data_IF_861161603645
#
_entry.id   IF_861161603645
#
_cell.length_a   1.000
_cell.length_b   1.000
_cell.length_c   1.000
_cell.angle_alpha   90.00
_cell.angle_beta   90.00
_cell.angle_gamma   90.00
#
_symmetry.space_group_name_H-M   'P 1'
#
loop_
_entity.id
_entity.type
_entity.pdbx_description
1 polymer ?
#
# COMPACT_ATOMS: atom_id res chain seq x y z
N UNK A 1 31.92 -25.44 6.43
CA UNK A 1 32.14 -24.02 7.34
C UNK A 1 30.88 -23.82 7.94
N UNK A 2 31.06 -23.72 9.20
CA UNK A 2 29.73 -23.29 9.86
C UNK A 2 29.37 -21.78 10.11
N UNK A 3 27.56 -21.37 11.20
CA UNK A 3 27.51 -19.81 10.31
C UNK A 3 28.52 -19.07 11.79
N UNK A 4 28.97 -19.82 12.64
CA UNK A 4 29.81 -19.01 13.61
C UNK A 4 31.62 -18.90 13.08
N UNK A 5 31.91 -19.58 12.37
CA UNK A 5 33.11 -19.79 11.34
C UNK A 5 33.02 -18.95 10.38
N UNK A 6 31.76 -18.59 9.75
CA UNK A 6 31.24 -17.90 8.39
C UNK A 6 31.51 -16.26 9.05
N UNK A 7 31.06 -16.18 10.36
CA UNK A 7 30.59 -14.73 11.06
C UNK A 7 32.27 -14.33 11.02
N UNK A 8 33.04 -15.37 11.68
CA UNK A 8 34.38 -14.85 11.88
C UNK A 8 35.63 -14.69 10.68
N UNK A 9 35.12 -15.71 9.69
CA UNK A 9 35.78 -14.83 9.00
C UNK A 9 35.70 -13.56 8.28
N UNK A 10 34.17 -13.74 8.23
CA UNK A 10 34.21 -11.71 7.49
C UNK A 10 34.75 -10.76 8.63
N UNK A 11 34.71 -11.29 10.10
CA UNK A 11 35.51 -10.05 10.40
C UNK A 11 36.72 -10.01 10.36
N UNK A 12 37.36 -11.27 9.83
CA UNK A 12 39.09 -11.27 10.16
C UNK A 12 39.18 -10.79 8.22
N UNK A 13 38.39 -10.98 7.82
CA UNK A 13 38.43 -10.27 6.10
C UNK A 13 37.53 -8.84 6.54
N UNK A 14 37.05 -7.92 6.86
CA UNK A 14 36.82 -7.09 6.93
C UNK A 14 37.89 -6.16 5.70
N UNK A 15 38.76 -5.77 5.96
CA UNK A 15 39.73 -4.94 5.14
C UNK A 15 39.66 -5.37 3.63
N UNK A 16 39.73 -6.81 3.61
CA UNK A 16 39.21 -6.94 1.82
C UNK A 16 38.71 -7.18 1.58
N UNK A 17 37.39 -6.97 2.30
CA UNK A 17 35.71 -6.66 2.21
C UNK A 17 35.66 -5.09 1.73
N UNK A 18 36.20 -4.13 2.43
CA UNK A 18 36.08 -2.77 2.73
C UNK A 18 36.85 -2.58 1.29
N UNK A 19 37.73 -3.18 0.68
CA UNK A 19 38.25 -2.60 -0.38
C UNK A 19 37.51 -2.91 -1.90
N UNK A 20 36.27 -3.96 -1.42
CA UNK A 20 35.44 -4.84 -2.51
C UNK A 20 34.38 -4.24 -2.49
N UNK A 21 33.95 -3.01 -1.64
CA UNK A 21 32.77 -2.18 -1.63
C UNK A 21 33.07 -0.58 -2.06
N UNK A 22 34.39 -0.19 -2.24
CA UNK A 22 35.05 0.99 -2.05
C UNK A 22 34.15 1.81 -3.37
N UNK A 23 34.61 0.77 -4.62
CA UNK A 23 33.57 1.26 -5.90
C UNK A 23 31.62 1.26 -5.31
N UNK A 24 31.43 0.83 -4.80
CA UNK A 24 29.88 0.61 -4.69
C UNK A 24 29.40 1.91 -4.07
N UNK A 25 30.69 2.36 -3.06
CA UNK A 25 29.84 3.88 -1.99
C UNK A 25 30.09 4.91 -2.76
N UNK A 26 30.45 5.10 -4.15
CA UNK A 26 30.29 6.11 -4.88
C UNK A 26 28.83 6.29 -5.40
N UNK A 27 28.18 5.35 -5.76
CA UNK A 27 26.81 5.29 -6.55
C UNK A 27 26.22 4.70 -5.32
N UNK A 28 25.99 4.93 -4.23
CA UNK A 28 25.24 4.80 -3.26
C UNK A 28 24.51 5.50 -1.78
N UNK A 29 23.56 5.70 -1.16
CA UNK A 29 22.85 6.43 -0.02
C UNK A 29 23.63 5.58 0.91
N UNK A 30 23.98 4.43 0.69
CA UNK A 30 24.18 3.76 1.79
C UNK A 30 25.41 3.85 2.16
N UNK A 31 25.68 3.41 3.87
CA UNK A 31 26.80 3.61 4.20
C UNK A 31 27.82 1.88 4.49
N UNK A 32 28.98 2.28 4.64
CA UNK A 32 29.84 1.45 4.74
C UNK A 32 29.54 -0.13 5.81
N UNK A 33 28.49 0.43 6.53
CA UNK A 33 27.80 -0.76 7.57
C UNK A 33 26.84 -1.03 7.18
N UNK A 34 26.35 -0.56 6.19
CA UNK A 34 24.83 -1.38 5.54
C UNK A 34 25.44 -2.46 4.43
N UNK A 35 26.70 -2.46 4.00
CA UNK A 35 27.74 -3.52 3.26
C UNK A 35 28.07 -4.52 4.06
N UNK A 36 28.41 -4.25 5.27
CA UNK A 36 29.14 -5.20 5.96
C UNK A 36 28.36 -5.86 6.76
N UNK A 37 26.62 -5.38 6.95
CA UNK A 37 25.82 -6.19 7.31
C UNK A 37 25.28 -7.14 6.37
N UNK A 38 25.56 -6.58 4.75
CA UNK A 38 25.14 -7.54 4.00
C UNK A 38 26.29 -8.66 3.77
N UNK A 39 27.54 -8.37 4.11
CA UNK A 39 28.69 -9.88 3.49
C UNK A 39 28.58 -10.52 4.89
N UNK A 40 27.41 -10.01 5.94
CA UNK A 40 27.47 -11.18 7.30
C UNK A 40 26.52 -11.70 6.20
N UNK A 41 25.15 -11.34 5.95
CA UNK A 41 23.94 -12.05 5.68
C UNK A 41 24.50 -12.78 4.44
N UNK A 42 25.21 -12.66 3.18
CA UNK A 42 26.27 -13.22 2.44
C UNK A 42 27.00 -14.84 2.97
N UNK A 43 27.75 -14.17 3.84
CA UNK A 43 28.50 -15.31 4.16
C UNK A 43 27.47 -16.64 5.68
N UNK A 44 26.23 -16.30 5.54
CA UNK A 44 25.11 -17.34 6.28
C UNK A 44 24.99 -18.08 4.65
N UNK A 45 24.13 -17.38 3.73
CA UNK A 45 24.05 -17.98 2.86
C UNK A 45 25.01 -18.80 1.94
N UNK A 46 26.22 -18.11 1.59
CA UNK A 46 27.93 -19.26 1.54
C UNK A 46 27.88 -20.37 1.60
N UNK A 47 27.92 -20.29 3.75
CA UNK A 47 27.94 -22.04 4.65
C UNK A 47 27.08 -22.70 4.09
N UNK A 48 25.34 -22.54 3.62
CA UNK A 48 24.82 -23.30 3.51
C UNK A 48 25.44 -24.00 1.85
N UNK A 49 25.62 -23.08 1.02
CA UNK A 49 26.38 -23.02 -0.25
C UNK A 49 27.20 -23.95 -0.57
N UNK A 50 28.34 -23.99 0.56
CA UNK A 50 30.13 -24.55 0.69
C UNK A 50 29.17 -26.02 1.01
N UNK A 51 28.39 -26.10 1.28
CA UNK A 51 27.92 -27.71 2.40
C UNK A 51 27.17 -28.56 1.61
N UNK A 52 26.17 -27.45 0.87
CA UNK A 52 25.48 -28.10 0.21
C UNK A 52 25.88 -28.87 -1.29
N UNK A 53 26.96 -27.99 -1.64
CA UNK A 53 27.49 -28.34 -3.06
C UNK A 53 29.13 -28.32 -3.24
N UNK A 54 29.72 -28.59 -2.30
CA UNK A 54 30.94 -28.40 -1.92
C UNK A 54 31.98 -27.72 -2.37
N UNK A 55 31.10 -26.85 -2.72
CA UNK A 55 32.28 -25.44 -3.41
C UNK A 55 33.04 -24.90 -1.77
N UNK A 56 34.29 -24.20 -2.17
CA UNK A 56 35.05 -23.83 -1.10
C UNK A 56 34.02 -22.72 -0.85
N UNK A 57 33.95 -22.57 0.60
CA UNK A 57 33.20 -21.13 0.75
C UNK A 57 33.88 -19.85 1.01
N UNK A 58 34.84 -19.93 0.51
CA UNK A 58 35.47 -18.14 0.14
C UNK A 58 35.06 -17.71 -0.97
N UNK A 59 35.18 -18.82 -2.34
CA UNK A 59 34.36 -18.76 -3.65
C UNK A 59 32.66 -18.54 -3.52
N UNK A 60 32.31 -19.48 -2.78
CA UNK A 60 30.70 -19.15 -2.48
C UNK A 60 30.22 -17.49 -2.11
N UNK A 61 30.95 -17.75 -0.92
CA UNK A 61 30.86 -16.27 -0.48
C UNK A 61 30.98 -15.12 -1.38
N UNK A 62 32.47 -14.83 -2.28
CA UNK A 62 32.60 -13.91 -2.93
C UNK A 62 31.55 -13.98 -4.22
N UNK A 63 30.83 -15.20 -4.66
CA UNK A 63 29.88 -14.79 -5.83
C UNK A 63 28.66 -14.51 -5.10
N UNK A 64 27.88 -15.11 -3.61
CA UNK A 64 26.78 -14.19 -3.44
C UNK A 64 27.20 -12.99 -2.78
N UNK A 65 28.19 -12.45 -2.42
CA UNK A 65 28.48 -11.13 -2.01
C UNK A 65 28.69 -10.15 -3.05
N UNK A 66 28.90 -10.36 -4.13
CA UNK A 66 29.06 -9.81 -5.36
C UNK A 66 27.75 -9.88 -6.09
N UNK A 67 27.00 -10.90 -5.97
CA UNK A 67 25.55 -11.00 -6.42
C UNK A 67 24.67 -9.08 -5.13
N UNK A 68 24.60 -9.86 -4.36
CA UNK A 68 24.04 -8.58 -3.44
C UNK A 68 24.76 -7.35 -3.53
N UNK A 69 26.06 -6.93 -3.67
CA UNK A 69 26.11 -5.64 -4.00
C UNK A 69 26.17 -4.68 -5.34
N UNK A 70 25.44 -5.83 -6.34
CA UNK A 70 25.04 -5.43 -7.62
C UNK A 70 23.44 -5.00 -7.66
N UNK A 71 22.88 -5.78 -7.01
CA UNK A 71 21.42 -5.52 -6.24
C UNK A 71 21.13 -4.81 -5.55
N UNK A 72 21.81 -4.16 -4.66
CA UNK A 72 21.65 -3.33 -3.89
C UNK A 72 22.13 -1.74 -3.76
N UNK A 73 23.05 -1.59 -5.19
CA UNK A 73 23.65 -0.61 -5.54
C UNK A 73 24.02 -0.92 -7.21
N UNK A 74 23.44 -0.44 -8.16
CA UNK A 74 23.48 -0.35 -9.47
C UNK A 74 24.94 0.30 -9.77
N UNK A 75 26.03 -0.16 -10.26
CA UNK A 75 26.93 0.22 -10.84
C UNK A 75 27.18 0.08 -11.76
N UNK A 76 27.78 1.03 -12.88
CA UNK A 76 27.98 0.85 -14.20
C UNK A 76 29.14 0.06 -14.64
N UNK A 77 29.98 -0.14 -13.83
CA UNK A 77 31.09 -1.42 -13.98
C UNK A 77 30.80 -2.70 -13.87
N UNK A 78 29.42 -2.98 -13.38
CA UNK A 78 28.95 -4.02 -13.38
C UNK A 78 27.38 -4.33 -13.48
N UNK A 79 26.79 -3.33 -14.04
CA UNK A 79 25.26 -3.41 -14.44
C UNK A 79 25.27 -4.39 -15.40
N UNK A 80 24.62 -5.81 -15.40
CA UNK A 80 23.90 -6.47 -16.08
C UNK A 80 22.35 -6.03 -15.59
N UNK A 81 21.88 -5.70 -14.44
CA UNK A 81 20.57 -6.11 -13.96
C UNK A 81 20.20 -5.01 -13.44
N UNK A 82 19.83 -3.60 -13.70
CA UNK A 82 19.34 -2.46 -12.64
C UNK A 82 18.07 -2.69 -13.36
N UNK A 83 16.91 -2.63 -12.15
CA UNK A 83 15.53 -2.40 -12.26
C UNK A 83 15.03 -1.93 -12.92
N UNK A 84 14.28 -1.04 -14.17
CA UNK A 84 13.86 -0.78 -14.78
C UNK A 84 12.68 0.24 -14.07
N UNK A 85 12.54 -0.17 -12.80
CA UNK A 85 11.51 0.63 -12.03
C UNK A 85 12.25 1.73 -11.68
N UNK A 86 11.70 2.65 -12.41
CA UNK A 86 11.80 4.24 -12.13
C UNK A 86 10.93 4.68 -11.08
N UNK A 87 11.43 5.04 -10.11
CA UNK A 87 10.81 5.53 -9.12
C UNK A 87 9.31 6.09 -9.22
N UNK A 88 8.66 6.12 -9.13
CA UNK A 88 7.08 6.92 -9.41
C UNK A 88 7.38 8.25 -8.99
N UNK A 89 8.27 8.31 -7.40
CA UNK A 89 7.99 9.82 -7.33
C UNK A 89 9.71 9.96 -7.24
N UNK A 90 10.31 11.03 -8.58
CA UNK A 90 11.67 11.19 -7.81
C UNK A 90 11.37 12.34 -5.83
N UNK A 91 12.07 11.89 -5.44
CA UNK A 91 12.13 12.64 -4.19
C UNK A 91 12.98 13.85 -4.24
N UNK A 92 12.59 14.64 -5.21
CA UNK A 92 13.53 16.00 -5.20
C UNK A 92 12.46 17.28 -5.62
N UNK A 93 12.45 17.54 -4.47
CA UNK A 93 11.99 19.21 -4.65
C UNK A 93 12.65 20.07 -3.69
N UNK A 94 13.38 20.91 -4.07
CA UNK A 94 13.96 22.18 -2.97
C UNK A 94 13.08 22.83 -2.40
N UNK A 95 12.56 22.25 -1.04
CA UNK A 95 11.47 22.42 -0.18
C UNK A 95 11.70 24.42 -0.04
N UNK A 96 12.20 25.12 -0.79
CA UNK A 96 11.87 26.86 -0.96
C UNK A 96 11.65 27.41 -1.45
N UNK A 97 10.15 26.47 -2.42
CA UNK A 97 9.31 27.69 -3.61
C UNK A 97 8.20 26.84 -4.16
N UNK A 98 8.36 25.81 -3.77
CA UNK A 98 6.98 24.82 -4.25
C UNK A 98 5.53 25.84 -4.28
N UNK A 99 5.30 26.46 -5.55
CA UNK A 99 4.23 27.03 -4.90
C UNK A 99 3.14 26.07 -5.46
N UNK A 100 2.69 25.39 -4.64
CA UNK A 100 1.58 24.08 -4.41
C UNK A 100 0.37 24.90 -5.38
N UNK A 101 0.32 24.60 -6.41
CA UNK A 101 -1.21 25.52 -6.97
C UNK A 101 -2.19 24.63 -6.00
N UNK A 102 -2.97 25.54 -5.49
CA UNK A 102 -4.10 24.91 -4.38
C UNK A 102 -4.91 24.14 -5.55
N UNK A 103 -4.97 23.16 -5.44
CA UNK A 103 -5.72 22.19 -6.43
C UNK A 103 -7.15 23.01 -6.13
N UNK A 104 -7.91 23.18 -6.99
CA UNK A 104 -9.00 23.50 -6.45
C UNK A 104 -9.59 22.16 -5.89
N UNK A 105 -10.77 22.73 -4.97
CA UNK A 105 -11.10 21.51 -3.87
C UNK A 105 -11.40 20.55 -4.77
N UNK A 106 -10.74 19.42 -5.04
CA UNK A 106 -11.53 18.46 -6.22
C UNK A 106 -12.71 17.70 -5.22
N UNK A 107 -13.98 17.94 -6.23
CA UNK A 107 -15.28 17.88 -5.52
C UNK A 107 -14.99 16.31 -5.73
N UNK A 108 -14.39 15.59 -4.72
CA UNK A 108 -14.20 13.96 -4.38
C UNK A 108 -15.91 13.70 -4.64
N UNK A 109 -16.23 12.52 -5.40
CA UNK A 109 -16.91 11.65 -5.66
C UNK A 109 -17.42 11.18 -4.35
N UNK A 110 -18.79 10.95 -3.44
CA UNK A 110 -18.64 9.56 -2.83
C UNK A 110 -19.31 8.40 -3.12
N UNK A 111 -18.31 7.50 -3.72
CA UNK A 111 -18.68 6.32 -4.53
C UNK A 111 -20.07 5.47 -3.28
N UNK A 112 -19.61 5.54 -2.51
CA UNK A 112 -20.36 4.34 -1.08
C UNK A 112 -21.69 5.40 -1.15
N UNK A 113 -22.11 6.53 -0.87
CA UNK A 113 -23.73 6.86 -1.02
C UNK A 113 -24.32 7.23 -2.73
N UNK A 114 -23.17 7.12 -4.13
CA UNK A 114 -23.61 7.02 -5.03
C UNK A 114 -24.17 5.04 -5.42
N UNK A 115 -23.15 4.58 -4.73
CA UNK A 115 -23.54 2.86 -4.36
C UNK A 115 -24.86 2.77 -3.84
N UNK A 116 -25.21 3.42 -2.75
CA UNK A 116 -26.33 3.41 -1.71
C UNK A 116 -27.25 3.74 -2.83
N UNK A 117 -27.89 5.06 -3.26
CA UNK A 117 -28.65 5.75 -4.18
C UNK A 117 -28.99 4.61 -5.36
N UNK A 118 -27.97 3.94 -5.83
CA UNK A 118 -28.11 3.39 -7.48
C UNK A 118 -28.12 2.21 -6.91
N UNK A 119 -27.84 1.28 -5.48
CA UNK A 119 -28.19 -0.44 -5.74
C UNK A 119 -29.78 -0.86 -5.27
N UNK A 120 -30.78 -0.15 -4.94
CA UNK A 120 -32.19 -0.09 -4.90
C UNK A 120 -32.74 -0.68 -6.31
N UNK A 121 -32.07 0.03 -7.42
CA UNK A 121 -32.78 -0.43 -9.06
C UNK A 121 -32.06 -1.36 -9.75
N UNK A 122 -30.76 -2.17 -8.83
CA UNK A 122 -30.39 -3.38 -9.30
C UNK A 122 -30.80 -4.53 -8.70
N UNK A 123 -30.85 -5.53 -9.66
CA UNK A 123 -31.05 -6.90 -8.89
C UNK A 123 -29.54 -7.28 -7.97
N UNK A 124 -30.26 -7.97 -6.88
CA UNK A 124 -29.14 -8.71 -6.26
C UNK A 124 -27.42 -9.72 -6.73
N UNK A 125 -27.66 -9.99 -8.19
CA UNK A 125 -26.50 -10.31 -8.67
C UNK A 125 -25.97 -8.89 -8.93
N UNK A 126 -26.23 -7.82 -9.81
CA UNK A 126 -25.46 -6.85 -10.60
C UNK A 126 -25.05 -6.14 -9.08
N UNK A 127 -26.19 -5.90 -7.99
CA UNK A 127 -25.33 -5.32 -6.63
C UNK A 127 -24.66 -5.79 -6.47
N UNK A 128 -24.26 -7.11 -5.87
CA UNK A 128 -23.15 -7.48 -5.81
C UNK A 128 -21.88 -7.50 -6.67
N UNK A 129 -21.96 -7.57 -7.66
CA UNK A 129 -20.85 -7.52 -8.45
C UNK A 129 -20.64 -5.86 -8.48
N UNK A 130 -21.31 -4.82 -9.12
CA UNK A 130 -20.93 -3.26 -8.97
C UNK A 130 -20.27 -3.35 -7.34
N UNK A 131 -20.47 -3.92 -6.39
CA UNK A 131 -19.87 -3.71 -5.00
C UNK A 131 -18.53 -3.41 -4.83
N UNK A 132 -18.45 -5.00 -5.68
CA UNK A 132 -17.08 -5.74 -5.59
C UNK A 132 -15.95 -4.80 -7.05
N UNK A 133 -17.01 -4.44 -8.02
CA UNK A 133 -16.00 -4.06 -8.75
C UNK A 133 -15.43 -2.07 -8.86
N UNK A 134 -16.65 -1.36 -7.54
CA UNK A 134 -16.52 0.00 -7.46
C UNK A 134 -15.74 -0.14 -5.76
N UNK A 135 -15.19 -1.24 -5.95
CA UNK A 135 -14.61 -1.61 -4.28
C UNK A 135 -15.32 -0.59 -3.01
N UNK A 136 -16.63 -0.46 -3.16
CA UNK A 136 -16.85 0.12 -2.04
C UNK A 136 -17.30 -1.28 -0.39
N UNK A 137 -16.03 -1.88 -0.43
CA UNK A 137 -15.75 -2.77 0.20
C UNK A 137 -14.74 -2.93 1.14
N UNK A 138 -14.14 -3.42 2.23
CA UNK A 138 -13.27 -3.15 2.85
C UNK A 138 -11.65 -4.01 2.04
N UNK A 139 -11.84 -4.84 1.02
CA UNK A 139 -10.69 -5.12 -0.24
C UNK A 139 -10.50 -4.90 -1.26
N UNK A 140 -10.83 -3.10 -1.34
CA UNK A 140 -11.46 -2.44 -2.24
C UNK A 140 -11.51 -2.80 -3.44
N UNK A 141 -11.51 -2.06 -5.03
CA UNK A 141 -11.51 -2.44 -5.90
C UNK A 141 -11.05 -3.67 -6.55
N UNK A 142 -11.84 -4.60 -7.11
CA UNK A 142 -11.66 -6.27 -7.67
C UNK A 142 -11.55 -6.18 -8.99
N UNK A 143 -10.65 -6.71 -9.86
CA UNK A 143 -11.00 -7.31 -11.32
C UNK A 143 -11.95 -8.29 -11.47
N UNK A 144 -12.49 -8.40 -12.58
CA UNK A 144 -13.37 -9.21 -13.23
C UNK A 144 -13.42 -10.69 -12.65
N UNK A 145 -11.75 -11.09 -12.84
CA UNK A 145 -11.32 -12.52 -12.35
C UNK A 145 -11.25 -12.48 -11.06
N UNK A 146 -11.01 -11.48 -10.12
CA UNK A 146 -10.94 -12.02 -8.74
C UNK A 146 -12.81 -11.79 -8.58
N UNK A 147 -13.41 -11.14 -8.96
CA UNK A 147 -14.74 -11.48 -8.88
C UNK A 147 -15.48 -12.61 -9.29
N UNK A 148 -15.31 -13.06 -10.28
CA UNK A 148 -14.97 -14.10 -10.81
C UNK A 148 -14.60 -15.48 -9.74
N UNK A 149 -13.76 -15.31 -9.32
CA UNK A 149 -13.22 -16.19 -8.19
C UNK A 149 -14.00 -15.83 -6.81
N UNK A 150 -14.30 -14.94 -6.77
CA UNK A 150 -15.39 -14.98 -5.16
C UNK A 150 -16.37 -15.31 -5.63
N UNK A 151 -17.31 -15.16 -6.50
CA UNK A 151 -18.55 -15.42 -6.30
C UNK A 151 -18.58 -17.00 -7.84
N UNK A 152 -17.92 -17.38 -7.19
CA UNK A 152 -17.74 -19.20 -8.09
C UNK A 152 -18.22 -18.95 -9.70
N UNK A 153 -18.03 -17.72 -10.67
CA UNK A 153 -18.53 -18.00 -11.26
C UNK A 153 -17.45 -17.63 -12.88
N UNK A 154 -18.24 -17.61 -13.85
CA UNK A 154 -17.41 -16.93 -15.05
C UNK A 154 -16.81 -15.96 -14.90
N UNK A 155 -15.79 -15.40 -15.87
CA UNK A 155 -15.81 -13.91 -16.06
C UNK A 155 -17.04 -13.25 -16.87
N UNK A 156 -17.13 -13.83 -18.16
CA UNK A 156 -18.24 -13.63 -18.71
C UNK A 156 -19.13 -13.12 -17.86
N UNK A 157 -19.95 -14.07 -17.21
CA UNK A 157 -20.92 -13.59 -16.26
C UNK A 157 -20.83 -12.52 -15.23
N UNK A 158 -19.84 -12.11 -15.01
CA UNK A 158 -19.34 -10.92 -14.16
C UNK A 158 -19.21 -9.41 -15.25
N UNK A 159 -18.85 -9.94 -16.46
CA UNK A 159 -18.76 -8.98 -17.67
C UNK A 159 -20.06 -8.09 -18.07
N UNK A 160 -21.32 -9.28 -18.22
CA UNK A 160 -22.77 -8.87 -18.72
C UNK A 160 -23.44 -8.65 -17.13
N UNK A 161 -22.93 -8.72 -15.83
CA UNK A 161 -23.56 -8.20 -14.88
C UNK A 161 -23.17 -6.93 -14.68
N UNK A 162 -22.17 -6.36 -15.14
CA UNK A 162 -21.68 -5.33 -15.00
C UNK A 162 -22.31 -4.35 -16.03
N UNK A 163 -22.37 -4.74 -17.16
CA UNK A 163 -22.81 -4.11 -18.32
C UNK A 163 -24.04 -4.00 -18.72
N UNK A 164 -24.90 -5.29 -17.77
CA UNK A 164 -26.30 -5.03 -16.91
C UNK A 164 -26.79 -3.95 -15.76
N UNK A 165 -25.98 -3.72 -15.01
CA UNK A 165 -25.45 -2.92 -14.25
C UNK A 165 -25.62 -1.45 -14.69
N UNK A 166 -24.19 -0.93 -15.12
CA UNK A 166 -24.33 0.02 -15.50
C UNK A 166 -25.46 0.91 -17.17
N UNK A 167 -25.34 0.01 -17.53
CA UNK A 167 -26.53 0.42 -18.57
C UNK A 167 -27.85 0.71 -18.24
N UNK A 168 -28.63 -0.03 -16.86
CA UNK A 168 -29.55 0.57 -15.87
C UNK A 168 -29.04 1.32 -15.23
N UNK A 169 -28.11 1.99 -14.78
CA UNK A 169 -27.69 3.23 -14.29
C UNK A 169 -27.66 4.46 -15.32
N UNK A 170 -27.08 4.23 -16.54
CA UNK A 170 -27.20 5.02 -17.32
C UNK A 170 -29.06 4.84 -18.01
N UNK A 171 -29.66 4.65 -18.24
CA UNK A 171 -31.18 4.79 -17.98
C UNK A 171 -31.74 5.42 -17.08
N UNK A 172 -31.38 5.30 -15.91
CA UNK A 172 -31.95 6.02 -14.69
C UNK A 172 -31.44 7.63 -14.45
N UNK A 173 -29.73 7.82 -15.10
CA UNK A 173 -29.28 8.90 -15.51
C UNK A 173 -30.05 9.76 -16.49
N UNK A 174 -30.42 8.93 -17.38
CA UNK A 174 -30.69 9.80 -18.48
C UNK A 174 -32.50 9.84 -18.28
N UNK A 175 -33.47 9.23 -17.53
CA UNK A 175 -34.46 9.37 -17.20
C UNK A 175 -34.34 10.34 -16.12
N UNK A 176 -33.31 10.95 -15.78
CA UNK A 176 -33.27 12.17 -14.77
C UNK A 176 -33.96 11.72 -13.22
N UNK A 177 -34.17 10.52 -12.57
CA UNK A 177 -34.08 9.85 -11.60
C UNK A 177 -33.04 9.94 -10.46
N UNK A 178 -31.51 9.85 -11.24
CA UNK A 178 -30.79 10.27 -10.69
C UNK A 178 -29.85 11.15 -11.19
N UNK A 179 -29.56 12.17 -10.63
CA UNK A 179 -29.23 13.29 -10.75
C UNK A 179 -27.61 13.21 -10.33
N UNK A 180 -26.44 13.09 -11.48
CA UNK A 180 -24.97 12.52 -10.54
C UNK A 180 -24.50 13.97 -10.42
N UNK A 181 -24.67 15.53 -10.43
CA UNK A 181 -24.83 16.71 -9.87
C UNK A 181 -24.93 16.57 -8.33
N UNK A 182 -25.86 15.87 -7.73
CA UNK A 182 -26.10 15.49 -5.94
C UNK A 182 -25.32 14.55 -5.46
N UNK A 183 -24.43 14.12 -6.16
CA UNK A 183 -22.93 13.17 -5.21
C UNK A 183 -21.81 13.94 -4.81
N UNK A 184 -21.97 15.12 -4.88
CA UNK A 184 -20.64 16.16 -4.65
C UNK A 184 -20.56 16.34 -3.00
N UNK A 185 -19.26 16.01 -2.00
CA UNK A 185 -19.29 15.81 -1.38
C UNK A 185 -17.80 17.73 -1.05
N UNK A 186 -18.66 18.74 -0.22
CA UNK A 186 -17.83 19.55 -0.04
C UNK A 186 -16.58 19.33 1.07
N UNK A 187 -15.23 19.15 0.72
CA UNK A 187 -14.29 18.47 1.25
C UNK A 187 -14.01 19.82 2.53
N UNK A 188 -14.25 19.37 3.46
CA UNK A 188 -13.92 20.80 4.77
C UNK A 188 -12.46 20.27 5.41
N UNK A 189 -11.69 19.69 4.66
CA UNK A 189 -10.37 19.70 4.99
C UNK A 189 -9.48 20.31 4.82
N UNK A 190 -9.46 21.78 5.34
CA UNK A 190 -8.61 22.73 5.10
C UNK A 190 -8.58 24.64 6.33
N UNK A 191 -8.85 23.63 7.84
CA UNK A 191 -8.33 24.61 8.81
C UNK A 191 -8.07 23.84 10.13
N UNK A 192 -7.14 23.07 10.64
CA UNK A 192 -6.77 22.81 11.81
C UNK A 192 -5.56 23.54 12.09
N UNK A 193 -6.09 24.98 12.16
CA UNK A 193 -4.84 25.93 12.44
C UNK A 193 -4.76 25.48 13.73
N UNK A 194 -2.91 25.00 13.94
CA UNK A 194 -2.66 25.23 15.38
C UNK A 194 -3.23 26.17 16.20
N UNK A 195 -3.52 25.74 17.54
CA UNK A 195 -4.00 26.66 18.79
C UNK A 195 -4.29 26.09 19.84
N UNK A 196 -3.49 26.17 20.92
CA UNK A 196 -3.56 25.59 21.83
C UNK A 196 -5.14 25.69 23.17
N UNK A 197 -5.54 25.00 24.14
CA UNK A 197 -6.18 25.30 25.10
C UNK A 197 -7.41 25.13 24.79
N UNK A 198 -8.09 24.08 25.57
CA UNK A 198 -8.94 24.34 26.56
C UNK A 198 -10.54 23.89 25.89
N UNK A 199 -11.22 22.72 25.97
CA UNK A 199 -12.69 22.52 25.39
C UNK A 199 -13.31 21.04 25.33
N UNK A 200 -13.09 20.04 25.94
CA UNK A 200 -14.04 18.94 26.51
C UNK A 200 -14.60 18.60 27.74
N UNK A 201 -14.51 19.33 28.18
CA UNK A 201 -15.28 19.40 29.94
C UNK A 201 -16.69 20.01 29.83
N UNK A 202 -16.97 19.71 28.33
CA UNK A 202 -19.23 20.42 28.09
C UNK A 202 -19.66 19.12 27.52
N UNK A 203 -19.59 17.29 27.66
CA UNK A 203 -20.64 16.40 27.65
C UNK A 203 -20.45 15.77 28.33
N UNK A 204 -21.12 16.13 29.73
CA UNK A 204 -22.17 15.50 30.98
C UNK A 204 -23.32 15.85 31.14
N UNK A 205 -23.77 16.55 30.72
CA UNK A 205 -25.18 17.00 31.03
C UNK A 205 -25.93 17.74 29.48
N UNK A 206 -26.78 16.25 29.07
CA UNK A 206 -27.98 16.63 28.84
C UNK A 206 -28.50 15.29 27.98
N UNK A 207 -29.18 14.38 28.89
CA UNK A 207 -29.76 12.97 28.38
C UNK A 207 -30.06 12.79 30.07
N UNK A 208 -31.41 12.99 30.66
CA UNK A 208 -32.65 13.43 29.84
C UNK A 208 -33.83 11.81 30.85
N UNK A 209 -34.27 12.47 31.74
CA UNK A 209 -35.57 11.83 32.07
C UNK A 209 -36.68 11.40 31.27
N UNK A 210 -37.18 10.14 31.42
CA UNK A 210 -37.76 9.98 30.11
C UNK A 210 -38.42 8.99 31.51
N UNK A 211 -39.69 8.99 31.71
CA UNK A 211 -40.97 8.30 32.86
C UNK A 211 -40.87 6.68 32.63
N UNK A 212 -41.10 6.49 33.52
CA UNK A 212 -42.00 4.94 33.76
C UNK A 212 -42.62 5.30 35.54
N UNK A 213 -44.05 5.52 35.36
CA UNK A 213 -44.70 5.46 35.86
C UNK A 213 -45.70 4.16 36.38
N UNK A 214 -45.56 3.79 37.47
CA UNK A 214 -46.33 2.12 37.66
C UNK A 214 -46.60 2.36 39.37
N UNK A 215 -47.59 2.79 40.11
CA UNK A 215 -47.93 2.98 41.48
C UNK A 215 -49.14 2.04 41.27
N UNK A 216 -49.78 1.30 41.95
CA UNK A 216 -50.04 1.49 43.47
C UNK A 216 -49.92 -0.17 43.87
N UNK A 217 -50.24 -0.82 45.27
CA UNK A 217 -50.00 -0.37 46.63
C UNK A 217 -49.82 -1.22 47.72
N UNK A 218 -49.60 -1.14 48.81
CA UNK A 218 -50.02 -1.62 50.40
C UNK A 218 -51.20 -2.40 50.72
N UNK A 219 -51.26 -3.11 52.10
CA UNK A 219 -50.18 -2.85 53.02
C UNK A 219 -49.09 -3.87 53.52
#
# INVERSE_FOLDING_TARGET
MDFLGAADWVRNNKKKIRRRIEPFLKYSPYEECDYMQEAFLSALVASKRSTGKGIPFEAAFWTVFKESLVKMTPNPEYASSGSNSVPSHLCVEDVDSVVIPQTEVEREQDVEVIYDTVCQFLTRREQRVLCLAIGATYEGAMSNYEIAGCLGCRESNVRDALNSALGRVRNLVSRGIIRPDEFWIRSERGKETIGGQNGWERSRRLGGQIHGAGGEGNP
#
